data_IF_215434544566
#
_entry.id   IF_215434544566
#
_cell.length_a   1.000
_cell.length_b   1.000
_cell.length_c   1.000
_cell.angle_alpha   90.00
_cell.angle_beta   90.00
_cell.angle_gamma   90.00
#
_symmetry.space_group_name_H-M   'P 1'
#
loop_
_entity.id
_entity.type
_entity.pdbx_description
1 polymer ?
#
# COMPACT_ATOMS: atom_id res chain seq x y z
N UNK A 1 19.10 -63.01 48.01
CA UNK A 1 18.32 -62.68 46.56
C UNK A 1 17.60 -61.71 47.08
N UNK A 2 16.29 -62.27 47.91
CA UNK A 2 15.36 -60.98 48.25
C UNK A 2 15.80 -59.60 48.75
N UNK A 3 17.00 -59.64 49.43
CA UNK A 3 17.50 -57.98 49.75
C UNK A 3 17.33 -57.11 48.44
N UNK A 4 18.18 -57.72 47.35
CA UNK A 4 18.93 -57.19 46.01
C UNK A 4 17.01 -56.64 45.22
N UNK A 5 16.15 -57.19 45.60
CA UNK A 5 14.33 -57.32 44.80
C UNK A 5 14.08 -56.32 45.60
N UNK A 6 13.91 -55.87 46.97
CA UNK A 6 13.44 -54.89 47.58
C UNK A 6 13.94 -53.64 47.48
N UNK A 7 15.50 -53.75 47.16
CA UNK A 7 16.21 -52.22 47.57
C UNK A 7 15.99 -51.81 45.45
N UNK A 8 16.13 -52.58 44.62
CA UNK A 8 15.34 -51.95 43.40
C UNK A 8 13.98 -51.43 43.49
N UNK A 9 13.13 -52.31 43.99
CA UNK A 9 11.51 -52.02 43.78
C UNK A 9 11.24 -50.60 44.68
N UNK A 10 12.22 -50.59 45.77
CA UNK A 10 12.31 -49.21 46.66
C UNK A 10 12.66 -47.60 45.86
N UNK A 11 14.31 -48.10 44.62
CA UNK A 11 14.45 -47.20 44.08
C UNK A 11 13.29 -46.97 42.90
N UNK A 12 12.57 -48.12 42.57
CA UNK A 12 11.46 -47.93 41.54
C UNK A 12 10.36 -46.39 42.07
N UNK A 13 10.06 -46.74 43.38
CA UNK A 13 8.99 -46.87 43.71
C UNK A 13 9.58 -44.75 44.30
N UNK A 14 10.50 -45.03 44.93
CA UNK A 14 11.12 -43.21 44.80
C UNK A 14 10.74 -42.28 43.48
N UNK A 15 11.52 -43.26 42.72
CA UNK A 15 11.93 -42.64 41.26
C UNK A 15 10.15 -42.44 40.54
N UNK A 16 8.79 -43.10 40.88
CA UNK A 16 7.81 -42.90 40.53
C UNK A 16 7.14 -41.38 41.32
N UNK A 17 7.60 -42.10 42.85
CA UNK A 17 7.03 -40.66 43.12
C UNK A 17 7.68 -39.30 43.17
N UNK A 18 8.90 -39.64 43.08
CA UNK A 18 9.76 -38.16 42.62
C UNK A 18 9.47 -37.38 40.88
N UNK A 19 8.54 -38.45 39.67
CA UNK A 19 8.17 -38.08 39.01
C UNK A 19 6.45 -37.52 38.82
N UNK A 20 5.98 -38.31 40.31
CA UNK A 20 4.42 -37.81 40.11
C UNK A 20 4.52 -36.27 41.06
N UNK A 21 5.93 -36.24 41.95
CA UNK A 21 5.67 -35.45 42.42
C UNK A 21 6.10 -34.05 41.10
N UNK A 22 6.85 -33.81 40.35
CA UNK A 22 7.52 -33.50 39.20
C UNK A 22 6.04 -33.17 38.59
N UNK A 23 5.10 -33.86 38.26
CA UNK A 23 3.87 -34.21 37.82
C UNK A 23 2.83 -33.16 37.53
N UNK A 24 2.46 -33.50 39.32
CA UNK A 24 2.00 -32.76 39.90
C UNK A 24 2.66 -31.14 40.31
N UNK A 25 3.76 -30.60 40.32
CA UNK A 25 4.11 -29.57 40.27
C UNK A 25 3.45 -29.15 38.99
N UNK A 26 3.89 -29.35 37.62
CA UNK A 26 3.74 -29.03 36.54
C UNK A 26 2.38 -28.60 36.19
N UNK A 27 1.36 -29.76 36.41
CA UNK A 27 0.33 -29.77 36.40
C UNK A 27 -0.97 -28.94 37.04
N UNK A 28 -0.62 -28.93 38.70
CA UNK A 28 -1.16 -27.60 39.81
C UNK A 28 -0.39 -26.64 39.88
N UNK A 29 0.32 -26.38 40.08
CA UNK A 29 1.24 -25.18 40.38
C UNK A 29 1.71 -23.88 39.31
N UNK A 30 2.03 -24.64 38.11
CA UNK A 30 2.36 -24.35 36.91
C UNK A 30 1.83 -24.02 36.20
N UNK A 31 0.35 -24.38 36.32
CA UNK A 31 -0.54 -24.93 34.94
C UNK A 31 -0.23 -23.65 34.85
N UNK A 32 -1.00 -22.68 35.20
CA UNK A 32 -1.63 -21.04 34.64
C UNK A 32 -0.45 -20.52 34.10
N UNK A 33 0.55 -20.74 34.11
CA UNK A 33 2.47 -20.46 33.58
C UNK A 33 2.34 -21.17 31.91
N UNK A 34 2.02 -22.22 32.21
CA UNK A 34 1.87 -23.32 30.85
C UNK A 34 0.71 -23.02 30.23
N UNK A 35 -0.31 -23.06 30.66
CA UNK A 35 -1.50 -23.05 30.28
C UNK A 35 -1.47 -21.22 29.21
N UNK A 36 -0.83 -20.57 29.67
CA UNK A 36 -0.40 -18.58 29.07
C UNK A 36 0.16 -18.83 27.96
N UNK A 37 1.75 -19.75 28.44
CA UNK A 37 2.74 -20.13 27.16
C UNK A 37 1.84 -21.32 26.06
N UNK A 38 0.77 -22.05 26.13
CA UNK A 38 0.48 -22.49 25.44
C UNK A 38 -0.64 -22.07 24.80
N UNK A 39 -0.99 -20.97 25.12
CA UNK A 39 -2.88 -20.20 24.89
C UNK A 39 -1.51 -18.93 23.80
N UNK A 40 -0.44 -18.59 24.43
CA UNK A 40 0.80 -18.09 23.34
C UNK A 40 1.32 -18.47 22.12
N UNK A 41 1.07 -19.52 22.13
CA UNK A 41 1.67 -20.30 20.83
C UNK A 41 0.38 -21.07 19.65
N UNK A 42 -0.98 -20.67 19.88
CA UNK A 42 -1.83 -21.31 18.90
C UNK A 42 -2.67 -20.35 18.77
N UNK A 43 -2.58 -19.21 19.56
CA UNK A 43 -3.49 -17.61 19.23
C UNK A 43 -2.22 -16.53 18.77
N UNK A 44 -2.57 -16.23 17.07
CA UNK A 44 -1.80 -14.77 16.92
C UNK A 44 -2.55 -14.28 16.78
N UNK A 45 -2.25 -13.01 16.95
CA UNK A 45 -3.11 -11.29 16.45
C UNK A 45 -2.51 -10.73 15.16
N UNK A 46 -3.49 -10.68 14.27
CA UNK A 46 -3.16 -10.24 13.29
C UNK A 46 -4.14 -9.11 12.63
N UNK A 47 -3.14 -8.33 12.28
CA UNK A 47 -4.05 -6.60 11.45
C UNK A 47 -4.67 -6.55 10.39
N UNK A 48 -6.23 -6.32 10.92
CA UNK A 48 -6.89 -6.02 10.06
C UNK A 48 -6.88 -4.50 9.32
N UNK A 49 -6.25 -4.63 7.92
CA UNK A 49 -6.22 -3.26 7.26
C UNK A 49 -7.43 -2.76 7.36
N UNK A 50 -7.45 -1.12 7.43
CA UNK A 50 -8.44 -0.46 7.10
C UNK A 50 -8.36 0.38 5.92
N UNK A 51 -9.64 0.79 5.34
CA UNK A 51 -9.55 1.06 4.35
C UNK A 51 -9.53 2.74 4.15
N UNK A 52 -8.76 3.11 3.28
CA UNK A 52 -8.36 4.85 3.70
C UNK A 52 -9.63 5.49 3.07
N UNK A 53 -9.56 6.71 3.89
CA UNK A 53 -10.74 7.58 2.98
C UNK A 53 -10.29 8.18 1.33
N UNK A 54 -12.05 8.26 0.51
CA UNK A 54 -11.54 8.98 -0.76
C UNK A 54 -11.04 10.31 -0.66
N UNK A 55 -10.57 10.39 -1.81
CA UNK A 55 -10.07 11.68 -2.12
C UNK A 55 -11.13 12.60 -3.17
N UNK A 56 -12.26 13.61 -2.89
CA UNK A 56 -13.17 13.92 -3.94
C UNK A 56 -12.72 15.48 -4.36
N UNK A 57 -13.04 15.47 -5.64
CA UNK A 57 -13.16 16.75 -6.03
C UNK A 57 -14.25 17.63 -5.53
N UNK A 58 -14.52 19.10 -5.64
CA UNK A 58 -14.99 19.64 -5.30
C UNK A 58 -16.79 19.45 -5.57
N UNK A 59 -17.20 18.84 -6.59
CA UNK A 59 -18.59 18.05 -7.33
C UNK A 59 -18.45 16.80 -6.61
N UNK A 60 -17.73 15.94 -5.73
CA UNK A 60 -17.53 14.79 -5.39
C UNK A 60 -17.33 13.56 -6.49
N UNK A 61 -16.71 14.30 -7.37
CA UNK A 61 -16.28 13.72 -8.33
C UNK A 61 -14.72 12.22 -7.50
N UNK A 62 -14.66 11.01 -7.54
CA UNK A 62 -14.19 10.21 -7.07
C UNK A 62 -12.65 10.43 -7.42
N UNK A 63 -11.51 11.17 -6.66
CA UNK A 63 -10.22 11.08 -7.37
C UNK A 63 -9.52 9.77 -7.07
N UNK A 64 -9.39 9.35 -5.62
CA UNK A 64 -8.98 8.49 -5.29
C UNK A 64 -10.05 7.44 -3.74
N UNK A 65 -9.53 6.43 -4.04
CA UNK A 65 -10.71 5.32 -3.26
C UNK A 65 -9.46 4.05 -3.45
N UNK A 66 -10.45 3.42 -2.41
CA UNK A 66 -9.72 1.82 -1.95
C UNK A 66 -10.67 0.79 -3.27
N UNK A 67 -10.12 -0.41 -3.53
CA UNK A 67 -11.37 -1.14 -4.13
C UNK A 67 -10.56 -2.50 -3.56
N UNK A 68 -11.53 -3.48 -3.46
CA UNK A 68 -10.92 -4.90 -3.30
C UNK A 68 -10.34 -5.50 -4.68
N UNK A 69 -9.51 -5.92 -4.75
CA UNK A 69 -8.82 -6.82 -5.75
C UNK A 69 -8.56 -8.32 -4.95
N UNK A 70 -8.95 -9.40 -6.31
CA UNK A 70 -7.95 -10.36 -5.95
C UNK A 70 -6.66 -10.84 -6.35
N UNK A 71 -5.77 -11.38 -6.00
CA UNK A 71 -4.58 -11.97 -6.34
C UNK A 71 -4.92 -13.37 -6.51
N UNK A 72 -3.98 -14.40 -7.55
CA UNK A 72 -3.67 -15.27 -7.37
C UNK A 72 -2.25 -15.35 -6.97
N UNK A 73 -2.14 -16.30 -5.78
CA UNK A 73 -1.04 -16.51 -4.53
C UNK A 73 -0.44 -18.44 -5.09
N UNK A 74 0.35 -18.41 -5.31
CA UNK A 74 1.55 -19.34 -5.34
C UNK A 74 2.38 -19.61 -4.37
N UNK A 75 2.46 -21.08 -3.51
CA UNK A 75 3.30 -20.98 -2.62
C UNK A 75 4.54 -22.18 -2.89
N UNK A 76 4.56 -22.71 -4.13
CA UNK A 76 5.47 -23.60 -4.11
C UNK A 76 4.68 -25.01 -4.48
N UNK A 77 5.07 -26.02 -4.88
CA UNK A 77 5.24 -27.23 -4.93
C UNK A 77 4.42 -27.79 -6.61
N UNK A 78 3.76 -28.89 -6.43
CA UNK A 78 2.54 -29.74 -7.90
C UNK A 78 1.31 -28.58 -7.30
N UNK A 79 1.15 -28.29 -8.89
CA UNK A 79 -0.39 -27.38 -9.19
C UNK A 79 -1.00 -28.50 -9.83
N UNK A 80 -2.23 -29.12 -9.43
CA UNK A 80 -3.16 -29.35 -10.53
C UNK A 80 -3.85 -28.71 -11.58
N UNK A 81 -3.73 -29.43 -12.99
CA UNK A 81 -4.66 -28.08 -14.14
C UNK A 81 -3.61 -27.62 -14.45
N UNK A 82 -1.91 -27.90 -14.44
CA UNK A 82 -1.23 -26.65 -15.06
C UNK A 82 -1.34 -26.38 -16.17
N UNK A 83 -1.39 -26.99 -16.96
CA UNK A 83 -1.82 -26.76 -18.39
C UNK A 83 -2.70 -26.42 -18.92
N UNK A 84 -3.90 -26.00 -17.79
CA UNK A 84 -5.09 -25.34 -18.14
C UNK A 84 -4.44 -23.75 -17.52
N UNK A 85 -4.16 -23.70 -16.55
CA UNK A 85 -3.63 -22.41 -15.43
C UNK A 85 -2.41 -21.67 -16.16
N UNK A 86 -1.66 -22.53 -16.57
CA UNK A 86 -0.10 -21.50 -17.52
C UNK A 86 -0.71 -20.22 -18.53
N UNK A 87 -1.54 -20.95 -19.70
CA UNK A 87 -2.13 -20.08 -20.54
C UNK A 87 -2.86 -18.87 -19.98
N UNK A 88 -3.31 -19.12 -19.17
CA UNK A 88 -4.43 -17.98 -18.49
C UNK A 88 -3.46 -17.18 -17.83
N UNK A 89 -2.10 -17.29 -17.22
CA UNK A 89 -1.14 -16.23 -16.64
C UNK A 89 -0.45 -15.94 -18.10
N UNK A 90 -0.06 -16.33 -18.86
CA UNK A 90 0.62 -16.04 -20.11
C UNK A 90 2.30 -16.19 -19.47
N UNK A 91 2.25 -17.48 -18.56
CA UNK A 91 3.02 -18.08 -17.84
C UNK A 91 4.16 -19.82 -19.06
N UNK A 92 5.21 -20.07 -19.41
CA UNK A 92 5.57 -21.02 -19.57
C UNK A 92 6.10 -22.23 -18.62
N UNK A 93 6.30 -21.42 -17.06
CA UNK A 93 6.02 -22.81 -16.34
C UNK A 93 6.11 -21.65 -14.85
N UNK A 94 5.44 -22.59 -13.83
CA UNK A 94 5.69 -21.76 -12.89
C UNK A 94 7.23 -21.74 -12.36
N UNK A 95 6.81 -20.17 -11.34
CA UNK A 95 8.61 -19.94 -10.80
C UNK A 95 9.06 -21.07 -9.86
N UNK A 96 9.80 -21.49 -9.03
CA UNK A 96 10.51 -22.07 -8.35
C UNK A 96 10.31 -21.19 -6.97
N UNK A 97 9.79 -20.89 -6.14
CA UNK A 97 9.47 -20.38 -5.32
C UNK A 97 9.22 -20.79 -3.79
N UNK A 98 10.03 -20.47 -2.84
CA UNK A 98 10.11 -20.98 -1.16
C UNK A 98 9.27 -19.95 -0.47
N UNK A 99 8.69 -18.67 -0.86
CA UNK A 99 7.60 -18.00 -0.16
C UNK A 99 6.32 -17.73 -0.77
N UNK A 100 5.15 -17.35 -0.38
CA UNK A 100 4.00 -17.18 -1.25
C UNK A 100 4.44 -15.99 -2.38
N UNK A 101 3.67 -16.28 -3.16
CA UNK A 101 4.61 -15.45 -4.40
C UNK A 101 2.86 -15.42 -5.38
N UNK A 102 2.82 -13.78 -5.86
CA UNK A 102 1.42 -13.22 -6.47
C UNK A 102 1.93 -13.83 -7.93
N UNK A 103 1.33 -14.52 -8.62
CA UNK A 103 1.25 -14.90 -9.89
C UNK A 103 0.78 -14.08 -10.63
N UNK A 104 -0.18 -13.61 -10.25
CA UNK A 104 -1.23 -12.77 -11.31
C UNK A 104 -1.71 -12.20 -9.79
N UNK A 105 -1.25 -10.82 -9.83
CA UNK A 105 -2.58 -9.45 -9.50
C UNK A 105 -3.91 -8.55 -9.84
N UNK A 106 -4.06 -8.24 -9.32
CA UNK A 106 -5.31 -8.02 -9.83
C UNK A 106 -6.30 -9.12 -10.77
N UNK A 107 -6.50 -9.93 -10.71
CA UNK A 107 -7.26 -10.75 -11.13
C UNK A 107 -9.13 -10.49 -11.68
N UNK A 108 -8.61 -10.28 -13.23
CA UNK A 108 -9.82 -10.11 -14.36
C UNK A 108 -11.08 -10.29 -13.28
N UNK A 109 -12.18 -10.32 -13.15
CA UNK A 109 -13.38 -10.50 -12.93
C UNK A 109 -14.02 -11.75 -14.07
N UNK A 110 -13.70 -11.25 -15.40
CA UNK A 110 -13.71 -12.66 -16.16
C UNK A 110 -13.25 -13.68 -16.34
N UNK A 111 -12.04 -13.62 -15.46
CA UNK A 111 -11.23 -14.95 -15.55
C UNK A 111 -11.24 -15.89 -13.63
N UNK A 112 -11.69 -14.58 -13.10
CA UNK A 112 -12.28 -15.32 -11.04
C UNK A 112 -12.63 -16.52 -11.50
N UNK A 113 -14.28 -16.95 -12.18
CA UNK A 113 -14.95 -18.21 -11.70
C UNK A 113 -14.05 -19.23 -12.41
N UNK A 114 -13.30 -19.18 -13.20
CA UNK A 114 -12.47 -20.34 -13.74
C UNK A 114 -11.19 -20.58 -12.88
N UNK A 115 -9.85 -19.54 -12.09
CA UNK A 115 -9.16 -19.53 -11.35
C UNK A 115 -10.08 -20.29 -10.18
N UNK A 116 -11.39 -19.64 -9.55
CA UNK A 116 -11.44 -20.20 -8.15
C UNK A 116 -11.69 -21.89 -8.15
N UNK A 117 -12.66 -22.02 -9.71
CA UNK A 117 -12.28 -23.84 -10.19
C UNK A 117 -10.67 -24.75 -9.84
N UNK A 118 -10.06 -23.69 -10.71
CA UNK A 118 -8.58 -24.28 -10.99
C UNK A 118 -8.20 -24.31 -9.50
N UNK A 119 -8.21 -23.82 -8.28
CA UNK A 119 -7.75 -23.28 -7.19
C UNK A 119 -8.52 -24.12 -5.77
N UNK A 120 -9.59 -24.09 -6.23
CA UNK A 120 -10.43 -25.37 -5.51
C UNK A 120 -10.01 -26.71 -5.46
N UNK A 121 -9.61 -26.80 -3.94
CA UNK A 121 -8.98 -28.02 -3.14
C UNK A 121 -7.23 -28.20 -3.23
N UNK A 122 -6.93 -27.31 -3.34
CA UNK A 122 -5.00 -26.69 -4.01
C UNK A 122 -4.49 -25.99 -2.33
N UNK A 123 -3.63 -26.03 -1.52
CA UNK A 123 -3.31 -25.72 -0.40
C UNK A 123 -2.06 -24.48 -1.16
N UNK A 124 -1.61 -24.88 -1.87
CA UNK A 124 -0.42 -24.25 -2.83
C UNK A 124 -0.79 -23.40 -3.82
N UNK A 125 -1.99 -23.08 -4.03
CA UNK A 125 -2.72 -21.82 -5.32
C UNK A 125 -4.01 -21.85 -4.56
N UNK A 126 -4.12 -20.32 -4.64
CA UNK A 126 -5.44 -19.57 -4.13
C UNK A 126 -5.69 -18.37 -4.37
N UNK A 127 -7.06 -18.09 -4.23
CA UNK A 127 -7.31 -16.70 -4.41
C UNK A 127 -7.26 -15.62 -2.89
N UNK A 128 -6.63 -14.50 -3.15
CA UNK A 128 -6.45 -13.99 -2.41
C UNK A 128 -6.96 -12.62 -2.17
N UNK A 129 -8.54 -11.76 -1.65
CA UNK A 129 -8.23 -10.77 -1.43
C UNK A 129 -7.78 -9.54 -1.13
N UNK A 130 -6.95 -8.47 -1.40
CA UNK A 130 -7.17 -7.31 -0.42
C UNK A 130 -7.13 -6.35 -0.96
N UNK A 131 -6.97 -4.84 -0.27
CA UNK A 131 -7.66 -3.57 -0.55
C UNK A 131 -6.07 -3.24 -1.26
N UNK A 132 -6.39 -2.36 -2.72
CA UNK A 132 -6.05 -1.60 -3.64
C UNK A 132 -6.16 -0.15 -3.53
N UNK A 133 -5.18 0.53 -3.41
CA UNK A 133 -5.51 2.42 -3.60
C UNK A 133 -5.84 2.18 -5.12
N UNK A 134 -6.55 3.27 -5.33
CA UNK A 134 -7.05 3.00 -7.30
C UNK A 134 -7.32 4.53 -7.28
N UNK A 135 -7.02 5.19 -8.46
CA UNK A 135 -7.54 6.54 -8.58
C UNK A 135 -8.24 6.35 -10.09
N UNK A 136 -9.35 6.52 -9.98
CA UNK A 136 -10.27 6.29 -11.23
C UNK A 136 -10.42 7.54 -11.95
N UNK A 137 -9.89 8.48 -11.40
CA UNK A 137 -9.68 10.30 -12.56
C UNK A 137 -8.65 10.25 -11.81
N UNK A 138 -7.44 9.92 -12.36
CA UNK A 138 -5.33 10.22 -12.10
C UNK A 138 -5.67 11.75 -12.31
N UNK A 139 -5.17 12.11 -11.27
CA UNK A 139 -5.18 13.98 -11.84
C UNK A 139 -3.56 14.00 -11.59
N UNK A 140 -2.77 15.03 -12.47
CA UNK A 140 -1.16 15.42 -12.07
C UNK A 140 -0.68 14.36 -11.08
N UNK A 141 -0.08 13.58 -11.24
CA UNK A 141 1.04 12.53 -10.31
C UNK A 141 1.77 13.27 -8.94
N UNK A 142 2.33 14.20 -9.57
CA UNK A 142 3.01 14.74 -8.15
C UNK A 142 1.80 15.76 -7.19
N UNK A 143 0.64 15.95 -7.91
CA UNK A 143 0.22 16.59 -6.50
C UNK A 143 -0.93 15.79 -6.24
N UNK A 144 -1.53 14.79 -6.91
CA UNK A 144 -2.07 13.65 -6.10
C UNK A 144 -1.35 12.62 -4.73
N UNK A 145 0.05 12.45 -5.09
CA UNK A 145 0.56 11.62 -4.66
C UNK A 145 0.67 10.40 -4.73
N UNK A 146 1.31 9.07 -4.08
CA UNK A 146 1.03 8.06 -4.04
C UNK A 146 1.58 7.45 -2.62
N UNK A 147 0.54 6.22 -2.82
CA UNK A 147 0.78 5.09 -1.59
C UNK A 147 1.87 3.98 -2.06
N UNK A 148 2.63 3.66 -0.69
CA UNK A 148 3.62 2.66 -1.03
C UNK A 148 3.22 1.33 0.40
N UNK A 149 4.10 0.77 1.17
CA UNK A 149 3.61 0.02 2.14
C UNK A 149 4.74 0.73 3.32
N UNK A 150 4.65 0.57 4.24
CA UNK A 150 5.02 1.54 5.51
C UNK A 150 6.47 0.74 5.63
N UNK A 151 7.30 2.14 5.41
CA UNK A 151 9.10 1.90 5.30
C UNK A 151 9.23 1.58 6.80
N UNK A 152 10.92 1.77 7.33
CA UNK A 152 10.99 0.97 8.51
C UNK A 152 11.17 2.46 9.15
N UNK A 153 10.89 3.74 9.07
CA UNK A 153 10.85 5.05 9.96
C UNK A 153 9.40 4.93 10.04
N UNK A 154 8.37 4.73 9.23
CA UNK A 154 7.09 4.76 9.33
C UNK A 154 6.28 3.53 10.14
N UNK A 155 7.43 2.61 10.22
CA UNK A 155 7.04 1.44 11.28
C UNK A 155 7.00 1.79 12.52
N UNK A 156 8.11 2.44 12.66
CA UNK A 156 8.57 2.53 14.33
C UNK A 156 7.30 4.04 14.59
N UNK A 157 6.86 4.82 13.84
CA UNK A 157 5.64 5.92 14.34
C UNK A 157 4.50 5.17 14.19
N UNK A 158 4.31 3.35 14.62
CA UNK A 158 3.40 2.93 14.43
C UNK A 158 2.36 2.45 13.64
N UNK A 159 3.03 2.16 12.08
CA UNK A 159 2.74 1.30 10.85
C UNK A 159 2.36 0.48 11.08
N UNK A 160 1.79 -0.46 10.72
CA UNK A 160 1.88 -1.72 10.38
C UNK A 160 2.55 -1.82 9.07
N UNK A 161 3.99 -3.27 8.87
CA UNK A 161 4.70 -2.92 7.90
C UNK A 161 3.94 -3.52 6.69
N UNK A 162 2.34 -3.84 6.51
CA UNK A 162 1.62 -4.27 5.25
C UNK A 162 0.62 -2.89 5.23
N UNK A 163 0.83 -2.01 5.65
CA UNK A 163 -0.08 -1.09 5.60
C UNK A 163 0.49 0.28 4.67
N UNK A 164 -0.73 0.99 3.76
CA UNK A 164 -0.28 1.30 3.01
C UNK A 164 -0.38 3.17 3.10
N UNK A 165 0.59 3.53 2.78
CA UNK A 165 1.06 4.83 3.75
C UNK A 165 1.15 6.20 2.86
N UNK A 166 0.64 7.06 2.64
CA UNK A 166 0.99 7.69 1.85
C UNK A 166 2.23 8.63 1.54
N UNK A 167 2.74 8.74 0.57
CA UNK A 167 4.17 8.92 0.24
C UNK A 167 4.76 10.61 -0.20
N UNK A 168 3.76 11.12 -0.80
CA UNK A 168 4.04 12.40 -1.30
C UNK A 168 2.39 12.96 -1.83
N UNK A 169 2.65 14.33 -2.05
CA UNK A 169 1.74 14.67 -2.69
C UNK A 169 0.49 15.13 -2.02
N UNK A 170 -1.26 14.87 -2.14
CA UNK A 170 -2.44 15.16 -1.22
C UNK A 170 -2.33 14.15 -0.16
N UNK A 171 -1.78 12.29 -0.69
CA UNK A 171 -2.25 11.45 -0.37
C UNK A 171 -1.28 11.35 1.24
N UNK A 172 0.06 12.23 0.98
CA UNK A 172 0.59 12.04 2.26
C UNK A 172 -0.11 12.95 3.08
N UNK A 173 0.17 14.84 2.14
CA UNK A 173 -0.25 15.13 3.08
C UNK A 173 -1.91 15.35 3.84
N UNK A 174 -2.17 14.42 3.31
CA UNK A 174 -3.60 14.81 3.88
C UNK A 174 -4.03 13.07 4.88
N UNK A 175 -2.79 12.30 4.62
CA UNK A 175 -2.57 11.20 5.70
C UNK A 175 -3.40 11.30 7.18
N UNK A 176 -3.45 12.13 7.71
CA UNK A 176 -3.88 12.23 9.22
C UNK A 176 -5.66 11.77 9.21
N UNK A 177 -6.18 12.32 7.80
CA UNK A 177 -7.91 12.09 8.00
C UNK A 177 -7.57 11.04 7.10
N UNK A 178 -7.22 10.63 5.97
CA UNK A 178 -7.38 9.74 4.94
C UNK A 178 -7.28 7.77 5.76
N UNK A 179 -6.06 8.19 6.54
CA UNK A 179 -5.36 6.94 7.50
C UNK A 179 -6.80 6.12 8.16
N UNK A 180 -7.26 4.99 8.06
CA UNK A 180 -8.33 4.26 8.99
C UNK A 180 -7.49 3.82 10.63
N UNK A 181 -8.50 3.74 11.25
CA UNK A 181 -8.09 2.87 12.17
C UNK A 181 -7.61 1.29 11.79
N UNK A 182 -6.70 0.07 12.02
CA UNK A 182 -6.75 -0.99 12.00
C UNK A 182 -7.95 -1.36 12.93
N UNK A 183 -8.16 -2.86 12.54
CA UNK A 183 -8.53 -3.56 13.55
C UNK A 183 -7.84 -4.71 13.87
N UNK A 184 -8.49 -6.01 14.66
CA UNK A 184 -7.20 -6.51 15.27
C UNK A 184 -8.35 -8.01 15.29
N UNK A 185 -7.53 -9.14 14.90
CA UNK A 185 -8.37 -10.39 14.65
C UNK A 185 -7.20 -11.63 15.71
N UNK A 186 -7.76 -11.86 15.99
CA UNK A 186 -7.37 -13.96 16.85
C UNK A 186 -7.38 -14.54 15.90
N UNK A 187 -6.30 -15.37 15.01
CA UNK A 187 -6.56 -16.26 14.21
C UNK A 187 -5.89 -17.47 15.34
N UNK A 188 -6.48 -18.77 15.83
CA UNK A 188 -6.04 -19.83 15.79
C UNK A 188 -5.52 -20.74 15.10
N UNK A 189 -4.30 -21.14 15.18
CA UNK A 189 -3.50 -22.04 14.53
C UNK A 189 -2.71 -23.40 15.38
N UNK A 190 -2.58 -24.17 14.69
CA UNK A 190 -2.18 -25.65 15.26
C UNK A 190 -1.11 -25.61 15.09
N UNK A 191 -0.22 -26.94 15.69
CA UNK A 191 1.62 -27.25 15.30
C UNK A 191 1.75 -27.17 13.95
N UNK A 192 1.03 -27.09 12.83
CA UNK A 192 1.70 -27.19 11.86
C UNK A 192 1.59 -25.79 11.10
N UNK A 193 1.06 -24.40 11.83
CA UNK A 193 0.10 -23.40 11.46
C UNK A 193 -0.57 -22.96 10.78
N UNK A 194 -1.36 -23.91 10.37
CA UNK A 194 -2.46 -24.12 9.55
C UNK A 194 -3.98 -23.45 10.77
N UNK A 195 -4.75 -22.26 10.29
CA UNK A 195 -5.56 -21.67 10.82
C UNK A 195 -6.82 -22.36 11.37
N UNK A 196 -7.05 -22.61 12.33
CA UNK A 196 -8.57 -23.17 12.64
C UNK A 196 -9.78 -22.43 13.01
N UNK A 197 -8.96 -21.00 13.57
CA UNK A 197 -10.43 -19.90 13.54
C UNK A 197 -9.93 -18.83 13.76
N UNK A 198 -11.31 -17.80 13.49
CA UNK A 198 -10.67 -16.41 13.35
C UNK A 198 -11.50 -15.68 14.39
N UNK A 199 -11.68 -15.35 15.13
CA UNK A 199 -12.14 -14.25 15.90
C UNK A 199 -11.28 -12.64 15.71
N UNK A 200 -12.44 -11.51 15.25
CA UNK A 200 -12.17 -10.22 15.39
C UNK A 200 -12.70 -10.31 16.72
N UNK A 201 -11.50 -9.33 17.25
CA UNK A 201 -11.37 -8.61 18.32
C UNK A 201 -11.42 -7.19 18.13
N UNK A 202 -11.60 -6.67 17.33
CA UNK A 202 -11.87 -5.16 16.95
C UNK A 202 -11.83 -4.57 15.53
N UNK A 203 -13.14 -3.98 15.17
CA UNK A 203 -13.56 -3.67 14.29
C UNK A 203 -12.49 -3.01 13.39
N UNK A 204 -11.90 -2.92 11.87
CA UNK A 204 -11.20 -1.73 11.46
C UNK A 204 -12.42 -0.72 10.80
N UNK A 205 -11.86 0.64 11.49
CA UNK A 205 -12.40 2.12 10.93
C UNK A 205 -12.05 2.26 9.83
N UNK A 206 -12.96 3.23 9.19
CA UNK A 206 -12.77 3.58 8.02
C UNK A 206 -11.72 5.23 8.05
N UNK A 207 -10.99 5.42 7.18
CA UNK A 207 -10.23 6.33 7.34
C UNK A 207 -11.27 7.26 6.78
N UNK A 208 -11.47 8.93 6.75
CA UNK A 208 -12.70 10.04 6.60
C UNK A 208 -12.31 10.52 5.20
N UNK A 209 -13.14 10.69 4.20
CA UNK A 209 -13.35 11.26 2.90
C UNK A 209 -12.93 12.51 3.22
N UNK A 210 -12.43 13.14 2.06
CA UNK A 210 -12.21 14.42 1.73
C UNK A 210 -12.22 14.85 0.49
N UNK A 211 -13.29 16.56 0.71
CA UNK A 211 -13.41 17.03 -0.32
C UNK A 211 -12.32 18.01 -0.70
N UNK A 212 -11.70 17.94 -1.81
CA UNK A 212 -11.05 18.90 -2.55
C UNK A 212 -11.50 20.13 -2.95
N UNK A 213 -11.13 21.45 -3.02
CA UNK A 213 -11.57 22.64 -3.68
C UNK A 213 -11.08 22.46 -5.31
N UNK A 214 -10.34 21.35 -5.63
CA UNK A 214 -10.02 21.00 -7.03
C UNK A 214 -11.14 20.85 -8.25
N UNK A 215 -11.49 21.48 -9.03
CA UNK A 215 -12.50 20.75 -9.71
C UNK A 215 -11.27 20.10 -11.13
N UNK A 216 -12.17 18.80 -11.14
CA UNK A 216 -11.71 17.57 -12.27
C UNK A 216 -11.58 18.19 -13.45
N UNK A 217 -12.83 18.90 -14.41
CA UNK A 217 -12.70 19.25 -15.59
C UNK A 217 -11.61 20.60 -15.94
N UNK A 218 -11.76 21.58 -14.48
CA UNK A 218 -10.86 22.50 -15.18
C UNK A 218 -9.20 22.16 -14.58
N UNK A 219 -8.78 21.02 -13.84
CA UNK A 219 -7.92 20.47 -13.86
C UNK A 219 -7.13 19.50 -15.03
N UNK A 220 -8.03 18.99 -15.59
CA UNK A 220 -7.72 18.53 -16.77
C UNK A 220 -7.53 19.30 -18.05
N UNK A 221 -8.33 20.29 -18.12
CA UNK A 221 -8.00 21.37 -19.11
C UNK A 221 -6.43 21.89 -18.69
N UNK A 222 -6.12 21.89 -17.31
CA UNK A 222 -4.66 22.70 -17.15
C UNK A 222 -4.02 21.79 -17.39
N UNK A 223 -3.79 20.58 -16.63
CA UNK A 223 -2.84 19.48 -17.35
C UNK A 223 -2.59 19.47 -18.86
N UNK A 224 -3.76 19.04 -20.03
CA UNK A 224 -3.85 19.50 -21.13
C UNK A 224 -3.07 20.89 -21.88
N UNK A 225 -3.44 21.94 -21.15
CA UNK A 225 -2.66 23.26 -21.78
C UNK A 225 -1.33 23.24 -21.33
N UNK A 226 -0.91 22.75 -20.15
CA UNK A 226 0.29 22.89 -19.72
C UNK A 226 1.28 21.59 -20.86
N UNK A 227 0.72 20.66 -21.61
CA UNK A 227 1.38 19.59 -21.88
C UNK A 227 1.70 19.97 -23.61
N UNK A 228 0.62 20.60 -23.61
CA UNK A 228 0.56 21.22 -25.42
C UNK A 228 1.53 22.64 -24.99
N UNK A 229 1.22 23.44 -24.63
CA UNK A 229 2.27 24.09 -24.17
C UNK A 229 4.02 24.12 -23.82
N UNK A 230 4.04 23.08 -23.39
CA UNK A 230 5.68 22.53 -23.00
C UNK A 230 6.06 21.72 -24.35
N UNK A 231 5.27 21.11 -25.20
CA UNK A 231 5.59 20.72 -26.41
C UNK A 231 5.77 21.82 -27.62
N UNK A 232 5.16 23.07 -27.56
CA UNK A 232 5.17 23.98 -28.19
C UNK A 232 6.61 24.72 -28.06
N UNK A 233 7.05 24.86 -26.69
CA UNK A 233 7.88 25.35 -26.13
C UNK A 233 9.59 24.57 -26.66
N UNK A 234 9.44 23.25 -26.80
CA UNK A 234 10.50 22.10 -26.92
C UNK A 234 10.27 21.97 -28.43
N UNK A 235 9.60 22.50 -29.37
CA UNK A 235 9.28 22.44 -31.05
C UNK A 235 9.95 23.61 -31.15
N UNK A 236 9.86 24.87 -30.39
CA UNK A 236 10.65 26.19 -30.95
C UNK A 236 11.43 25.93 -30.64
N UNK A 237 12.49 25.56 -29.71
CA UNK A 237 14.08 25.29 -29.21
C UNK A 237 14.51 24.71 -30.24
N UNK A 238 14.36 23.27 -30.67
CA UNK A 238 14.81 22.35 -31.71
C UNK A 238 14.45 23.61 -33.24
N UNK A 239 13.58 24.50 -33.56
CA UNK A 239 14.01 25.26 -34.56
C UNK A 239 14.77 26.10 -34.50
N UNK A 240 15.45 26.89 -33.30
CA UNK A 240 16.04 27.94 -33.30
C UNK A 240 17.40 27.19 -32.92
N UNK A 241 17.83 25.87 -32.72
CA UNK A 241 19.13 25.09 -32.97
C UNK A 241 19.65 25.39 -31.30
N UNK A 242 18.59 25.24 -30.43
CA UNK A 242 18.76 25.17 -28.79
C UNK A 242 19.05 23.92 -28.17
N UNK A 243 20.18 23.29 -27.40
CA UNK A 243 20.03 21.98 -27.19
C UNK A 243 18.97 21.18 -26.81
N UNK A 244 18.84 19.78 -27.35
CA UNK A 244 17.79 18.90 -26.77
C UNK A 244 17.81 18.61 -25.53
N UNK A 245 18.98 18.96 -24.36
CA UNK A 245 19.31 18.62 -23.46
C UNK A 245 18.19 18.65 -22.39
N UNK A 246 17.40 19.49 -22.17
CA UNK A 246 16.71 19.06 -21.33
C UNK A 246 15.17 19.24 -21.50
N UNK A 247 14.24 18.22 -20.94
CA UNK A 247 12.65 18.09 -21.32
C UNK A 247 12.14 19.59 -20.53
N UNK A 248 11.41 20.40 -20.95
CA UNK A 248 10.82 21.24 -21.02
C UNK A 248 10.15 21.00 -19.43
N UNK A 249 9.85 21.53 -18.68
CA UNK A 249 9.14 21.59 -17.18
C UNK A 249 8.28 22.78 -17.06
N UNK A 250 7.27 22.37 -16.16
CA UNK A 250 6.19 23.31 -15.81
C UNK A 250 5.52 23.01 -14.71
N UNK A 251 4.54 23.76 -14.33
CA UNK A 251 3.36 24.35 -13.99
C UNK A 251 2.40 24.98 -14.14
N UNK A 252 1.08 24.64 -13.92
CA UNK A 252 -0.16 25.97 -14.00
C UNK A 252 -0.56 26.00 -12.23
N UNK A 253 -1.32 27.33 -11.67
CA UNK A 253 -2.15 26.95 -10.45
C UNK A 253 -3.30 27.37 -10.99
N UNK A 254 -4.38 27.25 -10.87
CA UNK A 254 -5.75 28.33 -11.06
C UNK A 254 -6.32 28.31 -9.67
N UNK A 255 -6.43 29.50 -9.47
CA UNK A 255 -6.70 29.76 -7.94
C UNK A 255 -8.37 30.78 -8.24
N UNK A 256 -9.35 30.83 -7.26
CA UNK A 256 -10.14 31.44 -7.05
C UNK A 256 -9.60 33.25 -6.42
N UNK A 257 -9.93 34.18 -6.89
CA UNK A 257 -9.16 35.23 -6.32
C UNK A 257 -9.94 35.84 -5.04
N UNK A 258 -11.33 35.58 -4.86
CA UNK A 258 -11.82 35.98 -3.87
C UNK A 258 -12.35 35.07 -2.82
N UNK A 259 -11.92 33.41 -3.02
CA UNK A 259 -11.81 32.63 -1.89
C UNK A 259 -10.64 32.29 -1.02
N UNK A 260 -9.72 32.16 -2.54
CA UNK A 260 -7.97 32.04 -2.25
C UNK A 260 -8.23 30.17 -2.70
N UNK A 261 -9.21 29.46 -3.11
CA UNK A 261 -9.75 28.02 -2.91
C UNK A 261 -8.21 27.58 -4.64
N UNK A 262 -7.68 26.46 -4.27
CA UNK A 262 -7.24 26.54 -5.50
C UNK A 262 -7.86 25.43 -6.35
N UNK A 263 -8.32 25.98 -7.83
CA UNK A 263 -9.02 25.20 -8.21
C UNK A 263 -8.61 23.87 -9.02
N UNK A 264 -7.65 24.22 -10.03
CA UNK A 264 -6.19 23.23 -10.72
C UNK A 264 -4.94 23.33 -9.84
N UNK A 265 -4.18 22.06 -9.93
CA UNK A 265 -2.87 21.98 -9.81
C UNK A 265 -1.80 21.35 -10.53
N UNK A 266 -1.64 21.42 -12.10
CA UNK A 266 -0.62 21.08 -12.91
C UNK A 266 0.69 21.08 -12.12
N UNK A 267 1.42 19.40 -12.57
CA UNK A 267 3.09 19.80 -12.71
C UNK A 267 3.24 18.57 -13.67
N UNK A 268 4.57 19.16 -14.62
CA UNK A 268 4.96 18.17 -15.84
C UNK A 268 6.27 18.00 -15.59
N UNK A 269 6.79 17.22 -15.80
CA UNK A 269 6.36 16.22 -16.11
C UNK A 269 5.88 14.93 -15.19
N UNK A 270 4.79 14.51 -15.69
CA UNK A 270 3.99 13.45 -14.60
C UNK A 270 3.53 12.47 -14.81
N UNK A 271 3.10 11.76 -13.55
CA UNK A 271 2.90 9.86 -13.89
C UNK A 271 1.68 9.63 -13.52
N UNK A 272 1.85 8.25 -13.93
CA UNK A 272 0.05 8.27 -13.30
C UNK A 272 0.08 7.49 -12.00
N UNK A 273 -0.19 8.00 -10.43
CA UNK A 273 -0.32 7.29 -9.42
C UNK A 273 -0.87 6.10 -9.31
N UNK A 274 -1.85 5.37 -10.63
CA UNK A 274 -2.07 3.70 -10.17
C UNK A 274 -0.97 3.25 -10.33
N UNK A 275 0.31 3.27 -11.34
CA UNK A 275 1.57 2.54 -11.31
C UNK A 275 2.00 2.42 -9.71
N UNK A 276 2.09 3.14 -8.77
CA UNK A 276 2.39 2.47 -7.78
C UNK A 276 1.54 1.76 -6.90
N UNK A 277 0.18 2.05 -6.91
CA UNK A 277 -0.74 1.12 -5.94
C UNK A 277 -0.91 -0.15 -6.64
N UNK A 278 -0.17 -0.93 -7.91
CA UNK A 278 0.46 -2.07 -8.18
C UNK A 278 1.10 -3.01 -7.37
N UNK A 279 1.04 -4.23 -7.00
CA UNK A 279 1.96 -5.41 -6.34
C UNK A 279 1.91 -6.65 -7.11
N UNK A 280 3.65 -6.67 -7.11
CA UNK A 280 4.16 -6.33 -6.91
C UNK A 280 4.28 -4.89 -7.86
N UNK A 281 4.82 -3.59 -6.85
CA UNK A 281 5.34 -2.57 -7.85
C UNK A 281 6.36 -2.43 -8.99
N UNK A 282 5.58 -2.15 -10.25
CA UNK A 282 6.61 -2.24 -11.62
C UNK A 282 7.67 -2.00 -11.56
N UNK A 283 8.70 -2.36 -12.69
CA UNK A 283 9.62 -1.34 -12.71
C UNK A 283 9.95 -0.12 -13.90
N UNK A 284 8.75 -0.02 -13.74
CA UNK A 284 8.44 1.72 -14.48
C UNK A 284 7.77 2.67 -13.48
N UNK A 285 7.76 2.03 -12.66
CA UNK A 285 7.27 2.99 -11.51
C UNK A 285 8.66 3.00 -10.36
N UNK A 286 9.25 2.20 -10.30
CA UNK A 286 10.75 2.30 -9.74
C UNK A 286 11.76 3.37 -10.79
N UNK A 287 11.55 3.02 -12.04
CA UNK A 287 12.11 3.88 -13.11
C UNK A 287 12.22 5.77 -12.72
N UNK A 288 10.53 5.80 -12.16
CA UNK A 288 10.48 7.36 -11.79
C UNK A 288 10.98 7.63 -10.75
N UNK A 289 11.58 6.84 -9.47
CA UNK A 289 12.22 7.58 -8.61
C UNK A 289 13.55 7.78 -9.15
N UNK A 290 14.26 7.31 -9.87
CA UNK A 290 15.57 7.71 -10.54
C UNK A 290 15.78 8.54 -11.66
N UNK A 291 14.40 8.91 -12.40
CA UNK A 291 14.45 9.13 -13.74
C UNK A 291 14.80 10.87 -13.17
N UNK A 292 15.86 11.46 -13.60
CA UNK A 292 16.50 12.98 -13.95
C UNK A 292 15.46 13.79 -14.33
N UNK A 293 14.95 13.72 -14.86
CA UNK A 293 13.27 15.04 -14.47
C UNK A 293 12.68 15.09 -13.43
N UNK A 294 12.80 14.34 -12.77
CA UNK A 294 11.67 14.22 -11.43
C UNK A 294 10.31 14.70 -11.79
N UNK A 295 9.48 13.08 -12.29
CA UNK A 295 8.84 13.44 -12.66
C UNK A 295 7.59 13.37 -11.17
N UNK A 296 7.99 13.01 -10.16
CA UNK A 296 7.43 13.12 -8.65
C UNK A 296 7.30 14.45 -7.99
N UNK A 297 8.24 15.44 -8.55
CA UNK A 297 8.50 16.54 -7.91
C UNK A 297 7.35 17.77 -8.60
N UNK A 298 6.29 18.03 -7.02
CA UNK A 298 5.17 18.88 -7.61
C UNK A 298 5.85 20.28 -7.99
N UNK A 299 5.87 20.88 -8.99
CA UNK A 299 6.96 22.43 -9.49
C UNK A 299 5.70 23.22 -8.73
N UNK A 300 4.48 23.03 -9.17
CA UNK A 300 3.43 24.10 -8.57
C UNK A 300 3.54 24.83 -7.52
N UNK A 301 4.33 24.20 -6.60
CA UNK A 301 5.16 24.25 -4.74
C UNK A 301 6.44 24.61 -4.38
N UNK A 302 7.26 24.67 -5.85
CA UNK A 302 8.53 24.69 -5.74
C UNK A 302 8.71 26.65 -5.92
N UNK A 303 9.40 26.85 -5.13
CA UNK A 303 10.51 28.21 -5.58
C UNK A 303 11.13 28.49 -6.55
N UNK A 304 10.72 29.47 -7.58
CA UNK A 304 11.44 30.10 -8.78
C UNK A 304 11.28 31.63 -8.93
N UNK A 305 12.65 31.54 -9.58
CA UNK A 305 13.17 33.43 -9.46
C UNK A 305 11.90 33.80 -10.25
N UNK A 306 11.53 35.09 -9.83
CA UNK A 306 10.11 35.74 -10.50
C UNK A 306 10.42 36.39 -11.64
N UNK A 307 11.65 36.93 -11.56
CA UNK A 307 11.58 37.46 -12.85
C UNK A 307 11.16 38.66 -13.01
N UNK A 308 10.45 39.64 -14.32
CA UNK A 308 9.74 40.45 -14.89
C UNK A 308 8.01 40.10 -13.79
N UNK A 309 7.95 39.07 -13.61
CA UNK A 309 6.69 38.61 -12.65
C UNK A 309 6.79 39.80 -11.34
N UNK A 310 7.62 39.85 -11.02
CA UNK A 310 7.55 40.63 -9.27
C UNK A 310 7.61 42.26 -9.87
N UNK A 311 7.51 42.61 -10.95
CA UNK A 311 7.02 44.09 -11.41
C UNK A 311 6.25 44.55 -11.04
N UNK A 312 4.70 43.59 -10.86
CA UNK A 312 3.33 43.88 -10.58
C UNK A 312 3.61 44.25 -8.57
N UNK A 313 4.00 43.30 -8.25
CA UNK A 313 4.62 43.76 -6.70
C UNK A 313 5.57 44.93 -6.13
N UNK A 314 6.24 45.24 -6.80
CA UNK A 314 7.41 46.42 -6.95
C UNK A 314 5.94 47.76 -7.50
N UNK A 315 5.38 48.25 -8.39
CA UNK A 315 4.25 48.82 -8.66
C UNK A 315 3.28 49.00 -7.63
N UNK A 316 2.79 48.09 -6.78
CA UNK A 316 1.51 48.10 -5.80
C UNK A 316 2.97 48.45 -4.31
N UNK A 317 3.78 48.20 -4.52
CA UNK A 317 4.40 48.95 -3.31
C UNK A 317 4.63 50.39 -3.57
N UNK A 318 5.03 50.54 -4.66
CA UNK A 318 5.49 52.11 -4.85
C UNK A 318 4.13 53.05 -5.07
N UNK A 319 3.12 52.35 -5.75
CA UNK A 319 1.24 53.15 -5.57
C UNK A 319 1.07 53.33 -4.03
N UNK A 320 1.16 52.70 -3.46
CA UNK A 320 1.01 52.55 -1.77
C UNK A 320 1.72 53.47 -1.01
N UNK A 321 2.86 53.73 -1.66
CA UNK A 321 4.04 54.45 -0.72
C UNK A 321 3.59 56.24 -1.30
N UNK A 322 2.78 56.68 -2.33
CA UNK A 322 2.42 57.88 -3.10
C UNK A 322 3.75 58.64 -3.54
N UNK A 323 4.20 57.75 -4.28
CA UNK A 323 5.04 58.04 -5.51
C UNK A 323 4.30 57.92 -6.49
#
# INVERSE_FOLDING_TARGET
>A
MTGRIHALALFFALALFLLGLRAWQLQVLEYERYALRSQGNYLKTEDIPAPRGKILDRKGRVLAQDRLVVDLVYTGGEVAFKERLLPLLGLEDLPQVTEPTVLKAGVPEALRPTLEELTAGQKNLYLRERIERYYPNPISGPVMGYVLRANAAQVKQGYSPEEEVGQAGLEAALEPYLRGKRGVRAVEVNVRGERLRETVLEEPTPGQDVVLTLDLALQRAAEKALEEALADIDAGRRLNGLPEEKQVKGAIVALDPTTGEVLAMASAPSFDPNLFAKRPVPEEAKALLEDKNLPLLNRAVQPYTPGSTFKLATSYALRRRGT
#
